data_IF_422216893948
#
_entry.id   IF_422216893948
#
_cell.length_a   1.000
_cell.length_b   1.000
_cell.length_c   1.000
_cell.angle_alpha   90.00
_cell.angle_beta   90.00
_cell.angle_gamma   90.00
#
_symmetry.space_group_name_H-M   'P 1'
#
loop_
_entity.id
_entity.type
_entity.pdbx_description
1 polymer ?
#
# COMPACT_ATOMS: atom_id res chain seq x y z
N UNK A 1 -3.02 3.39 77.01
CA UNK A 1 -1.84 3.33 77.01
C UNK A 1 -1.17 2.13 76.96
N UNK A 2 -0.50 2.04 75.77
CA UNK A 2 0.31 0.95 75.01
C UNK A 2 1.23 1.72 74.13
N UNK A 3 2.46 2.36 74.64
CA UNK A 3 3.76 2.70 74.56
C UNK A 3 4.15 1.52 73.05
N UNK A 4 3.60 1.97 71.77
CA UNK A 4 4.71 2.19 70.44
C UNK A 4 5.88 1.98 71.22
N UNK A 5 7.05 1.35 71.09
CA UNK A 5 8.70 1.02 71.21
C UNK A 5 9.51 2.21 70.18
N UNK A 6 10.41 3.20 70.59
CA UNK A 6 11.11 4.15 70.12
C UNK A 6 11.46 3.32 68.69
N UNK A 7 11.20 4.43 67.88
CA UNK A 7 11.66 4.07 66.29
C UNK A 7 13.25 4.16 66.15
N UNK A 8 13.95 2.72 65.92
CA UNK A 8 15.51 2.78 66.14
C UNK A 8 15.73 3.32 64.58
N UNK A 9 16.60 4.46 65.32
CA UNK A 9 17.30 5.04 63.56
C UNK A 9 18.75 4.21 63.66
N UNK A 10 18.21 3.16 62.73
CA UNK A 10 19.23 2.40 62.36
C UNK A 10 19.98 3.36 61.24
N UNK A 11 21.52 3.21 61.08
CA UNK A 11 21.98 3.75 60.20
C UNK A 11 22.66 2.58 58.85
N UNK A 12 21.90 1.37 59.53
CA UNK A 12 21.60 0.18 58.30
C UNK A 12 21.10 0.82 57.20
N UNK A 13 21.67 0.33 55.21
CA UNK A 13 21.42 0.77 54.41
C UNK A 13 20.42 -0.32 54.12
N UNK A 14 19.16 0.09 53.64
CA UNK A 14 17.82 -1.30 53.50
C UNK A 14 18.29 -2.03 52.77
N UNK A 15 18.01 -3.62 53.50
CA UNK A 15 18.37 -4.75 52.77
C UNK A 15 16.96 -5.09 51.78
N UNK A 16 17.26 -4.80 50.63
CA UNK A 16 15.79 -4.51 49.57
C UNK A 16 17.35 -5.31 48.28
N UNK A 17 16.37 -6.29 47.29
CA UNK A 17 17.11 -6.63 46.45
C UNK A 17 17.34 -5.64 45.36
N UNK A 18 16.65 -4.36 45.01
CA UNK A 18 17.02 -3.23 44.97
C UNK A 18 17.94 -2.92 45.12
N UNK A 19 18.33 -2.07 46.19
CA UNK A 19 19.42 -1.22 46.95
C UNK A 19 20.41 -2.37 46.90
N UNK A 20 20.85 -3.58 47.56
CA UNK A 20 21.43 -4.12 47.57
C UNK A 20 21.92 -4.74 45.79
N UNK A 21 21.47 -4.42 44.89
CA UNK A 21 22.10 -4.92 43.39
C UNK A 21 21.95 -5.94 43.45
N UNK A 22 21.14 -6.83 43.97
CA UNK A 22 20.98 -8.60 43.89
C UNK A 22 19.58 -8.98 42.89
N UNK A 23 19.20 -7.93 42.72
CA UNK A 23 17.98 -8.26 41.61
C UNK A 23 18.33 -9.73 40.70
N UNK A 24 17.57 -10.51 40.17
CA UNK A 24 17.67 -11.74 39.68
C UNK A 24 17.73 -11.34 37.73
N UNK A 25 19.24 -11.28 37.69
CA UNK A 25 19.49 -10.87 36.21
C UNK A 25 19.74 -12.16 35.77
N UNK A 26 19.83 -11.79 34.16
CA UNK A 26 19.94 -13.50 33.29
C UNK A 26 21.34 -12.41 33.08
N UNK A 27 22.51 -12.98 33.25
CA UNK A 27 23.86 -12.66 32.72
C UNK A 27 24.15 -13.33 31.55
N UNK A 28 24.22 -12.62 30.03
CA UNK A 28 24.44 -13.93 29.02
C UNK A 28 25.90 -13.78 28.48
N UNK A 29 26.62 -14.50 28.63
CA UNK A 29 28.29 -14.51 28.39
C UNK A 29 28.12 -15.45 26.76
N UNK A 30 28.45 -14.59 26.11
CA UNK A 30 29.00 -14.81 24.76
C UNK A 30 30.12 -15.41 24.63
N UNK A 31 30.40 -16.78 24.82
CA UNK A 31 31.74 -17.72 24.45
C UNK A 31 31.59 -18.24 22.67
N UNK A 32 32.67 -17.89 22.27
CA UNK A 32 33.07 -17.92 20.74
C UNK A 32 32.22 -19.00 19.91
N UNK A 33 32.43 -20.41 20.57
CA UNK A 33 31.35 -21.34 20.06
C UNK A 33 29.82 -20.94 20.17
N UNK A 34 29.60 -20.56 21.19
CA UNK A 34 27.45 -19.83 21.13
C UNK A 34 27.65 -18.75 20.17
N UNK A 35 28.04 -17.74 19.75
CA UNK A 35 28.23 -17.10 18.83
C UNK A 35 28.73 -17.09 17.12
N UNK A 36 29.43 -18.83 16.77
CA UNK A 36 29.84 -18.75 15.86
C UNK A 36 28.42 -19.62 15.36
N UNK A 37 27.75 -20.70 16.62
CA UNK A 37 26.78 -21.35 16.10
C UNK A 37 25.56 -20.57 15.54
N UNK A 38 25.26 -19.72 16.44
CA UNK A 38 24.00 -18.72 16.30
C UNK A 38 24.10 -17.96 14.52
N UNK A 39 25.29 -17.39 14.30
CA UNK A 39 25.80 -16.98 13.14
C UNK A 39 25.72 -17.96 12.16
N UNK A 40 26.31 -18.96 12.15
CA UNK A 40 25.77 -20.25 10.87
C UNK A 40 24.72 -20.84 11.03
N UNK A 41 23.63 -20.54 12.22
CA UNK A 41 22.09 -21.07 11.83
C UNK A 41 21.34 -20.04 11.56
N UNK A 42 22.04 -18.80 11.91
CA UNK A 42 21.11 -17.51 11.28
C UNK A 42 21.39 -17.10 9.75
N UNK A 43 22.59 -17.66 9.32
CA UNK A 43 22.92 -17.75 7.51
C UNK A 43 22.29 -18.47 7.09
N UNK A 44 22.27 -19.73 7.32
CA UNK A 44 21.82 -20.80 6.97
C UNK A 44 20.28 -20.69 6.79
N UNK A 45 19.39 -20.17 7.61
CA UNK A 45 18.05 -19.90 8.21
C UNK A 45 17.77 -18.39 6.77
N UNK A 46 18.48 -17.41 6.85
CA UNK A 46 18.35 -16.50 5.95
C UNK A 46 18.34 -16.78 4.60
N UNK A 47 19.46 -17.66 4.11
CA UNK A 47 19.48 -18.16 2.88
C UNK A 47 18.31 -18.65 2.32
N UNK A 48 18.09 -19.83 3.23
CA UNK A 48 16.70 -20.88 3.00
C UNK A 48 16.04 -19.85 2.50
N UNK A 49 15.02 -18.73 3.71
CA UNK A 49 13.99 -18.12 3.12
C UNK A 49 14.59 -17.28 2.12
N UNK A 50 15.72 -16.43 1.85
CA UNK A 50 15.91 -15.51 0.60
C UNK A 50 15.53 -16.72 -0.73
N UNK A 51 15.71 -17.61 -0.66
CA UNK A 51 15.76 -18.74 -1.72
C UNK A 51 13.99 -18.84 -2.19
N UNK A 52 13.31 -19.37 -1.08
CA UNK A 52 11.82 -19.24 -1.32
C UNK A 52 11.16 -17.82 -1.50
N UNK A 53 11.64 -16.63 -1.03
CA UNK A 53 11.19 -15.75 -1.60
C UNK A 53 11.53 -15.39 -2.46
N UNK A 54 12.62 -15.36 -3.33
CA UNK A 54 12.86 -15.32 -4.63
C UNK A 54 11.89 -15.88 -5.66
N UNK A 55 11.53 -16.76 -5.35
CA UNK A 55 11.26 -18.08 -5.83
C UNK A 55 9.35 -17.52 -5.80
N UNK A 56 8.99 -17.71 -4.90
CA UNK A 56 7.34 -17.05 -4.87
C UNK A 56 7.47 -15.66 -5.18
N UNK A 57 8.44 -15.11 -5.81
CA UNK A 57 8.11 -13.43 -6.22
C UNK A 57 8.29 -13.92 -7.84
N UNK A 58 8.95 -14.72 -7.97
CA UNK A 58 9.16 -15.19 -9.92
C UNK A 58 8.19 -16.23 -10.27
N UNK A 59 6.95 -16.74 -9.05
CA UNK A 59 6.05 -17.57 -9.64
C UNK A 59 5.14 -16.25 -10.18
N UNK A 60 5.14 -15.11 -9.49
CA UNK A 60 3.77 -14.24 -9.81
C UNK A 60 3.92 -13.71 -11.12
N UNK A 61 3.05 -13.55 -11.91
CA UNK A 61 2.80 -13.20 -13.36
C UNK A 61 2.88 -11.36 -13.54
N UNK A 62 3.23 -10.36 -14.08
CA UNK A 62 2.88 -9.05 -13.44
C UNK A 62 3.07 -7.92 -15.26
N UNK A 63 2.17 -7.81 -15.34
CA UNK A 63 2.39 -6.94 -17.06
C UNK A 63 1.51 -5.50 -16.41
N UNK A 64 2.50 -4.89 -16.90
CA UNK A 64 2.57 -3.28 -16.67
C UNK A 64 2.69 -2.52 -18.30
N UNK A 65 1.10 -1.62 -18.63
CA UNK A 65 1.43 -1.28 -20.00
C UNK A 65 0.56 0.74 -19.51
N UNK A 66 2.04 1.47 -19.88
CA UNK A 66 1.91 2.59 -19.93
C UNK A 66 0.83 3.23 -20.67
N UNK A 67 -0.13 3.78 -20.87
CA UNK A 67 -1.04 4.70 -21.62
C UNK A 67 -0.73 6.31 -21.59
N UNK A 68 0.01 6.73 -21.04
CA UNK A 68 0.55 7.93 -21.39
C UNK A 68 0.16 8.03 -22.74
N UNK A 69 1.77 7.55 -23.86
CA UNK A 69 1.90 7.81 -24.77
C UNK A 69 0.94 7.17 -25.82
N UNK A 70 0.68 6.11 -25.47
CA UNK A 70 -0.34 5.50 -26.63
C UNK A 70 -1.52 6.78 -26.77
N UNK A 71 -2.14 7.21 -25.23
CA UNK A 71 -3.24 7.85 -25.50
C UNK A 71 -3.07 9.41 -25.78
N UNK A 72 -1.69 9.72 -26.62
CA UNK A 72 -1.08 11.05 -26.64
C UNK A 72 -2.13 12.13 -26.97
N UNK A 73 -3.17 11.55 -27.84
CA UNK A 73 -4.80 12.26 -28.35
C UNK A 73 -5.30 12.98 -27.00
N UNK A 74 -5.67 12.40 -26.50
CA UNK A 74 -6.34 12.43 -25.19
C UNK A 74 -5.30 13.36 -24.01
N UNK A 75 -4.09 12.42 -23.86
CA UNK A 75 -3.36 13.74 -23.34
C UNK A 75 -3.15 14.82 -23.44
N UNK A 76 -3.17 15.11 -24.47
CA UNK A 76 -3.12 16.74 -25.16
C UNK A 76 -4.14 17.53 -25.21
N UNK A 77 -5.54 16.49 -25.03
CA UNK A 77 -6.61 17.14 -24.90
C UNK A 77 -7.05 17.86 -23.66
N UNK A 78 -6.53 17.06 -22.23
CA UNK A 78 -6.81 17.13 -21.02
C UNK A 78 -5.42 18.34 -20.78
N UNK A 79 -4.60 18.79 -21.58
CA UNK A 79 -3.58 19.96 -21.25
C UNK A 79 -4.73 21.50 -20.72
N UNK A 80 -5.42 21.12 -21.68
CA UNK A 80 -6.40 22.48 -21.69
C UNK A 80 -7.45 22.47 -21.03
N UNK A 81 -7.72 23.33 -19.55
CA UNK A 81 -8.85 23.32 -18.14
C UNK A 81 -10.45 23.07 -19.08
N UNK A 82 -10.33 23.68 -20.52
CA UNK A 82 -11.89 24.13 -21.10
C UNK A 82 -12.09 22.99 -21.66
N UNK A 83 -11.40 21.93 -21.96
CA UNK A 83 -11.73 20.76 -21.99
C UNK A 83 -12.06 19.92 -21.52
N UNK A 84 -12.29 19.76 -20.05
CA UNK A 84 -12.30 18.98 -18.88
C UNK A 84 -14.13 17.96 -19.25
N UNK A 85 -14.95 18.77 -19.98
CA UNK A 85 -16.16 18.38 -19.98
C UNK A 85 -16.20 16.89 -21.26
N UNK A 86 -15.13 17.07 -22.22
CA UNK A 86 -15.27 16.89 -23.65
C UNK A 86 -14.04 14.80 -23.07
N UNK A 87 -15.19 13.93 -23.71
CA UNK A 87 -15.00 12.66 -23.38
C UNK A 87 -13.83 12.44 -24.50
N UNK A 88 -13.02 11.90 -23.75
CA UNK A 88 -11.31 11.37 -24.25
C UNK A 88 -11.51 9.63 -24.28
N UNK A 89 -11.85 8.86 -25.44
CA UNK A 89 -11.46 7.24 -25.58
C UNK A 89 -10.38 6.94 -26.10
N UNK A 90 -9.66 5.83 -25.41
CA UNK A 90 -8.53 5.31 -26.46
C UNK A 90 -8.47 3.68 -25.47
N UNK A 91 -8.18 3.05 -27.06
CA UNK A 91 -8.34 1.58 -26.91
C UNK A 91 -6.76 1.35 -27.29
N UNK A 92 -6.29 0.38 -26.33
CA UNK A 92 -4.79 -0.16 -25.97
C UNK A 92 -4.49 -1.57 -26.07
N UNK A 93 -5.20 -2.26 -27.33
CA UNK A 93 -4.60 -4.01 -27.24
C UNK A 93 -3.25 -4.30 -26.65
N UNK A 94 -3.26 -5.45 -26.31
CA UNK A 94 -1.83 -6.18 -25.86
C UNK A 94 -2.17 -7.73 -25.84
N UNK A 95 -1.42 -8.29 -25.69
CA UNK A 95 -1.29 -9.78 -25.71
C UNK A 95 -0.79 -10.26 -24.40
N UNK A 96 -1.13 -11.56 -23.97
CA UNK A 96 -0.82 -12.11 -22.42
C UNK A 96 -0.50 -13.39 -23.12
N UNK A 97 0.95 -13.46 -23.18
CA UNK A 97 1.46 -14.64 -23.71
C UNK A 97 1.61 -15.96 -22.47
N UNK A 98 1.11 -16.18 -21.31
CA UNK A 98 0.62 -16.89 -20.45
C UNK A 98 -0.42 -16.51 -19.81
N UNK A 99 -1.14 -17.68 -19.44
CA UNK A 99 -2.31 -17.91 -18.50
C UNK A 99 -2.03 -17.25 -16.97
N UNK A 100 -2.74 -16.07 -15.97
CA UNK A 100 -2.47 -14.96 -15.09
C UNK A 100 -3.50 -16.53 -14.62
N UNK A 101 -3.01 -17.06 -13.44
CA UNK A 101 -3.63 -17.95 -12.62
C UNK A 101 -3.86 -17.53 -11.58
N UNK A 102 -5.46 -17.80 -10.81
CA UNK A 102 -5.67 -17.78 -9.71
C UNK A 102 -6.46 -16.32 -9.62
N UNK A 103 -6.35 -15.52 -8.67
CA UNK A 103 -6.48 -14.61 -8.28
C UNK A 103 -5.96 -13.08 -9.31
N UNK A 104 -6.64 -12.41 -10.01
CA UNK A 104 -5.85 -11.36 -10.62
C UNK A 104 -6.70 -10.17 -10.31
N UNK A 105 -5.77 -9.11 -10.16
CA UNK A 105 -5.57 -7.97 -9.57
C UNK A 105 -4.85 -6.68 -10.59
N UNK A 106 -6.19 -5.64 -10.92
CA UNK A 106 -5.80 -4.34 -11.55
C UNK A 106 -5.58 -3.29 -10.82
N UNK A 107 -4.66 -2.83 -11.39
CA UNK A 107 -4.13 -1.39 -10.27
C UNK A 107 -4.08 -0.47 -11.66
N UNK A 108 -3.93 0.43 -11.43
CA UNK A 108 -3.67 1.92 -11.49
C UNK A 108 -2.21 2.23 -11.32
N UNK A 109 -1.33 2.58 -11.77
CA UNK A 109 -0.25 3.01 -11.15
C UNK A 109 0.23 4.58 -11.89
N UNK A 110 0.54 5.43 -11.05
CA UNK A 110 1.04 6.91 -11.43
C UNK A 110 2.29 7.30 -11.22
N UNK A 111 2.79 7.63 -12.49
CA UNK A 111 4.38 8.12 -11.88
C UNK A 111 4.46 9.76 -11.97
N UNK A 112 5.40 10.31 -10.82
CA UNK A 112 5.56 11.43 -10.82
C UNK A 112 4.61 12.16 -9.82
N UNK A 113 3.46 11.39 -9.88
CA UNK A 113 2.45 12.09 -8.45
C UNK A 113 3.33 12.31 -6.76
N UNK A 114 3.26 13.37 -6.36
CA UNK A 114 3.69 13.40 -5.13
C UNK A 114 2.85 13.50 -4.12
N UNK A 115 1.91 12.29 -3.74
CA UNK A 115 1.18 12.13 -2.44
C UNK A 115 1.87 12.44 -0.90
N UNK A 116 3.15 12.57 -0.89
CA UNK A 116 3.69 12.81 -0.02
C UNK A 116 4.21 13.65 0.69
N UNK A 117 3.92 14.68 0.25
CA UNK A 117 4.11 16.11 -0.09
C UNK A 117 3.45 16.66 1.40
N UNK A 118 4.05 17.17 2.80
CA UNK A 118 3.51 17.33 4.07
C UNK A 118 2.03 17.89 3.83
N UNK A 119 2.02 19.26 2.97
CA UNK A 119 1.13 20.25 3.20
C UNK A 119 -0.29 18.81 2.37
N UNK A 120 0.36 18.45 1.38
CA UNK A 120 -0.70 17.33 0.75
C UNK A 120 -1.51 16.57 1.87
N UNK A 121 -0.48 15.74 2.51
CA UNK A 121 -1.12 14.74 3.07
C UNK A 121 -1.74 15.73 4.66
N UNK A 122 -1.89 17.00 4.90
CA UNK A 122 -2.62 16.99 5.65
C UNK A 122 -3.85 17.90 5.06
N UNK A 123 -3.95 17.88 4.63
CA UNK A 123 -5.15 18.65 3.68
C UNK A 123 -6.40 18.01 3.77
N UNK A 124 -7.15 17.36 4.57
CA UNK A 124 -7.89 16.44 4.30
C UNK A 124 -8.62 16.48 5.98
N UNK A 125 -9.87 16.53 6.29
CA UNK A 125 -10.69 16.64 7.82
C UNK A 125 -11.07 14.96 7.82
N UNK A 126 -10.45 14.59 8.81
CA UNK A 126 -10.64 13.09 9.49
C UNK A 126 -12.39 13.43 10.48
N UNK A 127 -12.68 14.20 10.46
CA UNK A 127 -14.47 14.18 11.89
C UNK A 127 -15.17 13.97 10.28
N UNK A 128 -14.84 15.19 9.30
CA UNK A 128 -15.30 14.82 7.83
C UNK A 128 -16.06 13.39 7.71
N UNK A 129 -14.97 12.69 7.61
CA UNK A 129 -14.77 11.70 6.46
C UNK A 129 -15.44 10.37 7.57
N UNK A 130 -15.28 10.62 8.79
CA UNK A 130 -15.76 9.51 9.59
C UNK A 130 -17.71 9.65 9.97
N UNK A 131 -17.92 11.17 8.96
CA UNK A 131 -18.96 11.83 9.07
C UNK A 131 -20.19 12.18 10.12
N UNK A 132 -18.92 12.36 11.40
CA UNK A 132 -19.37 13.23 12.59
C UNK A 132 -19.82 14.57 12.47
N UNK A 133 -18.96 15.52 11.45
CA UNK A 133 -19.44 16.43 11.92
C UNK A 133 -18.88 16.82 10.07
N UNK A 134 -19.63 17.02 8.82
CA UNK A 134 -19.73 17.12 7.84
C UNK A 134 -18.66 18.87 7.20
N UNK A 135 -19.21 19.46 8.29
CA UNK A 135 -18.78 20.97 8.02
C UNK A 135 -17.97 21.37 8.65
N UNK A 136 -16.95 20.52 9.34
CA UNK A 136 -15.69 20.74 9.55
C UNK A 136 -14.19 20.40 8.89
N UNK A 137 -13.66 21.63 8.01
CA UNK A 137 -13.13 21.98 7.18
C UNK A 137 -11.87 22.80 7.49
N UNK A 138 -11.67 23.12 8.63
CA UNK A 138 -10.40 23.91 8.91
C UNK A 138 -9.20 23.29 8.93
N UNK A 139 -8.53 21.93 8.64
CA UNK A 139 -7.83 21.23 8.49
C UNK A 139 -7.44 21.16 6.63
N UNK A 140 -8.94 21.57 6.44
CA UNK A 140 -8.18 21.21 4.40
C UNK A 140 -8.22 22.26 3.70
N UNK A 141 -7.09 23.19 4.15
CA UNK A 141 -6.56 24.23 3.35
C UNK A 141 -5.75 24.17 1.95
N UNK A 142 -5.82 24.44 0.79
CA UNK A 142 -6.63 25.44 0.62
C UNK A 142 -8.08 24.84 0.07
N UNK A 143 -8.49 23.50 0.00
CA UNK A 143 -9.81 23.63 -0.89
C UNK A 143 -10.81 23.29 0.35
N UNK A 144 -10.89 23.71 1.39
CA UNK A 144 -11.63 24.01 2.24
C UNK A 144 -13.33 24.32 2.10
N UNK A 145 -13.38 25.82 1.25
CA UNK A 145 -14.69 26.15 0.94
C UNK A 145 -14.95 26.51 -0.44
N UNK A 146 -15.70 26.33 -1.18
CA UNK A 146 -15.77 27.07 -2.38
C UNK A 146 -16.06 28.72 -2.28
N UNK A 147 -15.95 29.39 -3.46
CA UNK A 147 -15.81 30.78 -3.95
C UNK A 147 -17.25 31.71 -3.67
N UNK A 148 -18.14 30.56 -2.71
CA UNK A 148 -19.42 30.93 -2.20
C UNK A 148 -19.77 31.09 -0.45
N UNK A 149 -18.32 30.64 0.31
CA UNK A 149 -18.27 30.41 1.30
C UNK A 149 -19.03 29.05 1.64
N UNK A 150 -19.41 28.03 0.60
CA UNK A 150 -20.06 26.74 1.17
C UNK A 150 -18.94 25.53 1.02
N UNK A 151 -18.75 25.17 2.63
CA UNK A 151 -17.95 24.37 2.83
C UNK A 151 -18.02 22.76 1.55
N UNK A 152 -16.88 22.16 1.37
CA UNK A 152 -16.49 21.58 0.25
C UNK A 152 -16.22 20.25 0.69
N UNK A 153 -16.95 18.99 0.42
CA UNK A 153 -17.60 17.64 0.36
C UNK A 153 -17.09 16.78 -0.72
N UNK A 154 -15.81 16.17 -0.06
CA UNK A 154 -15.21 15.80 0.78
C UNK A 154 -13.94 17.10 0.68
N UNK A 155 -13.66 17.82 1.24
CA UNK A 155 -12.97 18.95 1.42
C UNK A 155 -11.05 18.24 1.27
N UNK A 156 -10.44 19.24 0.79
CA UNK A 156 -8.85 19.02 0.90
C UNK A 156 -8.61 18.39 -0.24
N UNK A 157 -7.15 18.51 -0.38
CA UNK A 157 -6.40 18.18 -1.47
C UNK A 157 -6.22 16.87 -2.36
N UNK A 158 -6.05 15.89 -1.19
CA UNK A 158 -6.11 14.52 -1.55
C UNK A 158 -7.40 14.40 -2.06
N UNK A 159 -8.67 14.67 -1.84
CA UNK A 159 -9.75 14.67 -2.12
C UNK A 159 -10.25 15.29 -3.49
N UNK A 160 -10.01 16.44 -3.30
CA UNK A 160 -9.82 17.02 -4.73
C UNK A 160 -8.75 16.28 -6.46
N UNK A 161 -8.01 15.44 -5.69
CA UNK A 161 -6.97 15.06 -6.71
C UNK A 161 -7.70 13.90 -6.71
N UNK A 162 -8.33 13.09 -6.69
CA UNK A 162 -8.86 12.06 -6.93
C UNK A 162 -8.57 11.71 -8.67
N UNK A 163 -8.17 10.42 -8.24
CA UNK A 163 -7.79 9.68 -9.25
C UNK A 163 -9.52 9.44 -10.13
N UNK A 164 -9.42 9.73 -11.67
CA UNK A 164 -11.10 9.48 -12.00
C UNK A 164 -11.26 8.88 -13.80
N UNK A 165 -9.75 8.01 -14.21
CA UNK A 165 -9.74 7.53 -15.14
C UNK A 165 -10.80 6.35 -15.27
N UNK A 166 -11.59 5.87 -15.99
CA UNK A 166 -12.81 4.83 -16.20
C UNK A 166 -11.51 3.53 -17.13
N UNK A 167 -11.26 2.53 -16.64
CA UNK A 167 -10.63 1.51 -17.09
C UNK A 167 -11.28 0.22 -17.16
N UNK A 168 -11.45 0.02 -18.72
CA UNK A 168 -12.27 -1.31 -19.08
C UNK A 168 -11.16 -2.35 -19.60
N UNK A 169 -11.51 -3.62 -19.28
CA UNK A 169 -10.33 -4.84 -19.82
C UNK A 169 -11.38 -5.28 -20.44
N UNK A 170 -11.48 -6.29 -21.57
CA UNK A 170 -11.74 -7.06 -22.63
C UNK A 170 -10.57 -8.15 -22.88
N UNK A 171 -11.48 -8.96 -23.43
CA UNK A 171 -10.82 -10.23 -23.92
C UNK A 171 -11.39 -10.37 -25.20
N UNK A 172 -10.37 -10.24 -26.16
CA UNK A 172 -10.64 -10.64 -28.05
C UNK A 172 -10.38 -12.05 -27.85
N UNK A 173 -11.65 -13.19 -28.18
CA UNK A 173 -11.66 -14.33 -28.37
C UNK A 173 -11.02 -14.35 -30.04
N UNK A 174 -11.68 -13.78 -31.07
CA UNK A 174 -12.04 -13.45 -32.20
C UNK A 174 -11.95 -11.98 -32.65
N UNK A 175 -11.18 -12.16 -34.03
CA UNK A 175 -11.84 -10.56 -34.49
C UNK A 175 -13.20 -9.74 -34.23
N UNK A 176 -13.94 -10.45 -34.09
CA UNK A 176 -15.28 -10.30 -34.33
C UNK A 176 -16.33 -10.19 -32.74
N UNK A 177 -15.32 -10.68 -32.34
CA UNK A 177 -16.09 -11.49 -30.38
C UNK A 177 -14.91 -10.57 -28.89
N UNK A 178 -15.60 -9.29 -29.01
CA UNK A 178 -15.22 -9.34 -27.39
C UNK A 178 -16.25 -9.39 -26.56
N UNK A 179 -15.27 -9.88 -25.04
CA UNK A 179 -16.13 -10.08 -24.09
C UNK A 179 -15.10 -9.56 -22.83
N UNK A 180 -16.07 -8.35 -22.04
CA UNK A 180 -16.34 -7.40 -21.25
C UNK A 180 -15.32 -8.62 -19.85
N UNK A 181 -14.14 -8.49 -19.85
CA UNK A 181 -13.58 -9.12 -18.10
C UNK A 181 -14.08 -8.18 -17.09
N UNK A 182 -15.47 -9.72 -16.12
CA UNK A 182 -15.90 -9.22 -15.08
C UNK A 182 -14.65 -8.85 -13.93
N UNK A 183 -14.64 -7.08 -13.74
CA UNK A 183 -13.95 -7.01 -12.36
C UNK A 183 -14.78 -6.71 -11.60
N UNK A 184 -15.00 -6.87 -10.45
CA UNK A 184 -15.39 -6.19 -8.98
C UNK A 184 -14.78 -5.24 -8.40
N UNK A 185 -15.41 -4.56 -8.00
CA UNK A 185 -15.47 -2.90 -7.60
C UNK A 185 -15.48 -3.19 -5.73
N UNK A 186 -16.02 -4.26 -5.55
CA UNK A 186 -15.71 -4.73 -4.05
C UNK A 186 -14.81 -5.24 -3.55
N UNK A 187 -14.59 -5.73 -1.90
CA UNK A 187 -13.22 -5.71 -1.53
C UNK A 187 -12.28 -5.66 -2.24
N UNK A 188 -11.80 -4.01 -1.75
CA UNK A 188 -11.10 -3.60 -2.49
C UNK A 188 -10.01 -3.34 -1.44
N UNK A 189 -10.82 -2.76 -0.13
CA UNK A 189 -9.81 -1.67 0.71
C UNK A 189 -9.62 -2.37 1.75
N UNK A 190 -9.05 -2.10 2.91
CA UNK A 190 -8.60 -3.20 4.03
C UNK A 190 -9.92 -2.82 4.84
N UNK A 191 -10.18 -3.84 5.83
CA UNK A 191 -11.34 -4.05 6.93
C UNK A 191 -11.56 -2.53 7.62
N UNK A 192 -10.64 -2.14 8.31
CA UNK A 192 -10.22 -1.13 9.12
C UNK A 192 -10.71 0.48 8.54
N UNK A 193 -9.75 0.76 7.04
CA UNK A 193 -10.83 1.53 6.44
C UNK A 193 -11.92 1.92 5.94
N UNK A 194 -12.93 0.53 6.01
CA UNK A 194 -14.06 0.79 5.56
C UNK A 194 -14.84 0.40 6.61
N UNK A 195 -14.72 0.15 8.03
CA UNK A 195 -15.59 -0.12 8.63
C UNK A 195 -15.21 0.83 10.14
N UNK A 196 -14.60 1.30 10.10
CA UNK A 196 -14.32 2.15 11.19
C UNK A 196 -13.61 3.73 11.15
N UNK A 197 -12.95 3.75 10.41
CA UNK A 197 -12.30 4.84 9.82
C UNK A 197 -13.12 5.99 8.99
N UNK A 198 -13.70 5.19 7.78
CA UNK A 198 -14.74 6.31 6.83
C UNK A 198 -15.85 5.63 7.01
N UNK A 199 -17.23 6.87 7.15
CA UNK A 199 -18.44 6.57 7.99
C UNK A 199 -19.60 7.65 7.22
N UNK A 200 -20.37 7.28 6.31
CA UNK A 200 -20.95 8.52 6.23
C UNK A 200 -22.05 8.74 7.21
N UNK A 201 -21.73 9.98 7.28
CA UNK A 201 -23.57 10.55 8.50
C UNK A 201 -24.62 9.96 9.10
N UNK A 202 -25.24 9.50 8.11
CA UNK A 202 -26.35 9.01 7.90
C UNK A 202 -26.74 7.39 6.81
N UNK A 203 -27.42 6.75 6.77
CA UNK A 203 -27.48 5.74 5.46
C UNK A 203 -28.71 6.15 4.98
N UNK A 204 -29.83 7.01 5.39
CA UNK A 204 -31.12 7.27 4.71
C UNK A 204 -30.82 8.78 3.92
N UNK A 205 -31.34 8.88 2.79
CA UNK A 205 -30.94 9.99 1.75
C UNK A 205 -29.61 10.86 1.84
N UNK A 206 -28.48 10.25 1.48
CA UNK A 206 -27.03 11.03 2.13
C UNK A 206 -27.53 12.01 1.11
N UNK A 207 -28.17 12.56 -0.18
CA UNK A 207 -28.25 14.17 -0.17
C UNK A 207 -28.73 15.01 0.14
N UNK A 208 -29.65 14.74 1.46
CA UNK A 208 -30.48 15.49 2.31
C UNK A 208 -29.53 15.80 3.23
N UNK A 209 -28.59 14.79 3.86
CA UNK A 209 -27.42 15.50 4.62
C UNK A 209 -25.80 16.08 4.21
N UNK A 210 -26.21 15.76 3.03
CA UNK A 210 -25.07 16.88 2.10
C UNK A 210 -25.44 18.12 2.08
N UNK A 211 -26.58 18.62 2.62
CA UNK A 211 -27.63 20.06 1.85
C UNK A 211 -26.91 21.04 2.52
N UNK A 212 -26.60 22.19 1.64
CA UNK A 212 -25.77 23.33 1.69
C UNK A 212 -24.39 23.31 1.76
N UNK A 213 -23.60 21.99 1.20
CA UNK A 213 -22.46 21.47 0.76
C UNK A 213 -22.40 21.80 -0.33
N UNK A 214 -21.12 21.53 -1.11
CA UNK A 214 -20.65 21.43 -2.47
C UNK A 214 -19.44 20.28 -3.02
N UNK A 215 -19.14 19.93 -4.00
CA UNK A 215 -18.73 18.78 -4.15
C UNK A 215 -17.34 19.42 -4.34
N UNK A 216 -16.30 19.01 -4.77
CA UNK A 216 -15.09 19.85 -5.10
C UNK A 216 -14.59 19.75 -6.37
N UNK A 217 -13.90 20.86 -6.47
CA UNK A 217 -13.84 21.73 -7.96
C UNK A 217 -12.98 20.93 -8.75
N UNK A 218 -12.82 19.73 -8.80
CA UNK A 218 -12.34 18.56 -10.13
C UNK A 218 -13.08 17.55 -10.33
N UNK A 219 -14.34 17.49 -9.23
CA UNK A 219 -15.06 16.19 -9.10
C UNK A 219 -16.51 16.83 -10.13
N UNK A 220 -17.03 15.87 -11.01
CA UNK A 220 -17.88 15.64 -12.04
C UNK A 220 -18.93 15.81 -11.41
N UNK A 221 -18.73 14.68 -10.41
CA UNK A 221 -19.98 14.60 -9.26
C UNK A 221 -19.62 14.79 -7.83
N UNK A 222 -20.85 14.85 -6.95
CA UNK A 222 -20.51 14.74 -5.73
C UNK A 222 -20.38 13.30 -5.25
N UNK A 223 -20.02 13.36 -4.27
CA UNK A 223 -19.80 12.37 -3.37
C UNK A 223 -20.56 11.32 -3.30
N UNK A 224 -21.98 11.60 -3.09
CA UNK A 224 -23.25 10.86 -2.96
C UNK A 224 -23.70 10.20 -4.27
N UNK A 225 -23.01 10.40 -5.47
CA UNK A 225 -23.31 9.70 -6.76
C UNK A 225 -21.96 9.32 -7.46
N UNK A 226 -21.44 9.11 -6.48
CA UNK A 226 -20.08 8.27 -6.76
C UNK A 226 -20.60 6.83 -7.55
N UNK A 227 -21.62 6.53 -6.86
CA UNK A 227 -22.21 5.00 -7.14
C UNK A 227 -23.30 5.04 -7.14
N UNK A 228 -24.58 5.33 -7.96
CA UNK A 228 -26.21 5.48 -7.74
C UNK A 228 -26.66 3.59 -7.60
N UNK A 229 -25.95 2.70 -7.96
CA UNK A 229 -25.96 1.17 -8.00
C UNK A 229 -25.98 0.50 -7.25
N UNK A 230 -24.96 0.57 -5.84
CA UNK A 230 -24.64 -0.12 -4.75
C UNK A 230 -24.82 0.74 -3.57
N UNK A 231 -26.27 1.35 -2.82
CA UNK A 231 -25.79 2.33 -1.85
C UNK A 231 -25.19 1.69 -1.03
N UNK A 232 -24.40 0.80 -0.80
CA UNK A 232 -23.14 0.22 0.29
C UNK A 232 -22.35 1.07 -0.50
N UNK A 233 -22.00 1.04 -1.25
CA UNK A 233 -20.47 1.97 -2.25
C UNK A 233 -20.71 2.77 -2.40
N UNK A 234 -21.45 3.99 -2.02
CA UNK A 234 -21.52 5.47 -1.96
C UNK A 234 -21.38 6.59 -0.92
N UNK A 235 -21.12 7.48 -1.19
CA UNK A 235 -20.71 8.35 -0.05
C UNK A 235 -19.33 8.53 0.15
N UNK A 236 -19.11 8.86 1.82
CA UNK A 236 -17.46 8.30 2.10
C UNK A 236 -17.22 6.80 1.95
N UNK A 237 -17.78 6.40 2.23
CA UNK A 237 -18.02 4.66 1.92
C UNK A 237 -17.58 3.60 0.35
N UNK A 238 -17.49 4.91 -0.50
CA UNK A 238 -17.34 4.33 -1.78
C UNK A 238 -15.46 3.81 -1.77
N UNK A 239 -15.58 2.55 -2.24
CA UNK A 239 -14.41 1.64 -2.18
C UNK A 239 -12.94 2.69 -3.03
N UNK A 240 -13.32 2.92 -3.92
CA UNK A 240 -12.83 3.62 -5.02
C UNK A 240 -12.17 5.03 -4.32
N UNK A 241 -13.07 5.81 -3.32
CA UNK A 241 -12.26 6.70 -3.01
C UNK A 241 -11.72 6.44 -1.61
N UNK A 242 -12.40 5.40 -0.79
CA UNK A 242 -11.41 4.96 0.18
C UNK A 242 -9.66 4.48 -0.17
N UNK A 243 -9.54 3.60 -1.42
CA UNK A 243 -8.61 3.45 -2.27
C UNK A 243 -7.93 5.01 -2.48
N UNK A 244 -7.97 5.62 -2.75
CA UNK A 244 -7.40 6.96 -2.99
C UNK A 244 -7.19 7.88 -2.05
N UNK A 245 -7.45 7.87 -0.51
CA UNK A 245 -7.60 8.63 0.27
C UNK A 245 -6.30 8.24 1.30
N UNK A 246 -5.33 7.25 1.07
CA UNK A 246 -4.57 7.12 1.91
C UNK A 246 -3.04 7.29 0.92
N UNK A 247 -2.47 8.28 1.37
CA UNK A 247 -1.43 8.96 0.40
C UNK A 247 -0.38 7.90 0.25
N UNK A 248 0.38 7.72 -0.93
CA UNK A 248 1.63 7.17 -0.98
C UNK A 248 2.57 7.45 -0.24
N UNK A 249 3.34 6.84 -0.01
CA UNK A 249 5.20 7.55 0.48
C UNK A 249 5.83 7.44 -0.25
N UNK A 250 5.70 6.75 -2.09
CA UNK A 250 7.26 7.42 -2.94
C UNK A 250 5.90 8.17 -4.26
N UNK A 251 6.48 9.00 -4.80
CA UNK A 251 5.97 9.36 -6.35
C UNK A 251 5.62 8.35 -7.28
N UNK A 252 5.93 7.33 -7.65
CA UNK A 252 5.72 6.30 -7.98
C UNK A 252 4.90 5.10 -7.50
N UNK A 253 3.68 5.60 -7.30
CA UNK A 253 2.75 4.23 -6.79
C UNK A 253 1.93 3.11 -7.88
N UNK A 254 1.07 2.49 -7.17
CA UNK A 254 0.09 1.40 -7.76
C UNK A 254 -0.83 1.83 -6.74
N UNK A 255 -2.41 1.67 -6.94
CA UNK A 255 -3.52 1.52 -6.16
C UNK A 255 -4.29 0.29 -7.12
N UNK A 256 -5.20 -0.37 -6.51
CA UNK A 256 -6.09 -0.97 -6.50
C UNK A 256 -7.44 -0.83 -7.29
N UNK A 257 -7.26 -1.06 -8.50
CA UNK A 257 -8.56 -0.59 -9.25
C UNK A 257 -9.71 -1.45 -9.36
N UNK A 258 -9.63 -2.91 -9.24
CA UNK A 258 -10.46 -3.93 -9.54
C UNK A 258 -9.88 -4.82 -8.83
N UNK A 259 -10.50 -6.12 -8.51
CA UNK A 259 -9.95 -7.56 -8.90
C UNK A 259 -11.06 -8.22 -9.47
N UNK A 260 -10.46 -9.51 -10.25
CA UNK A 260 -10.92 -10.40 -10.78
C UNK A 260 -12.27 -10.90 -10.61
N UNK A 261 -13.40 -11.14 -10.85
CA UNK A 261 -14.50 -11.84 -10.55
C UNK A 261 -14.51 -13.27 -11.43
N UNK A 262 -13.57 -14.26 -10.91
CA UNK A 262 -13.62 -15.89 -11.55
C UNK A 262 -15.06 -16.10 -11.73
N UNK A 263 -15.76 -16.02 -12.88
CA UNK A 263 -16.78 -16.75 -13.27
C UNK A 263 -16.62 -16.77 -14.99
N UNK A 264 -17.47 -17.91 -15.25
CA UNK A 264 -17.53 -18.35 -16.84
C UNK A 264 -16.36 -18.93 -17.27
N UNK A 265 -15.47 -17.96 -18.69
CA UNK A 265 -14.37 -18.09 -19.06
C UNK A 265 -13.41 -17.45 -17.98
N UNK A 266 -12.89 -16.87 -16.88
CA UNK A 266 -12.55 -16.57 -16.16
C UNK A 266 -12.08 -17.45 -14.96
N UNK A 267 -12.60 -18.34 -14.62
CA UNK A 267 -12.72 -18.97 -13.35
C UNK A 267 -11.40 -19.59 -12.85
N UNK A 268 -10.14 -19.33 -13.80
CA UNK A 268 -9.05 -20.38 -13.07
C UNK A 268 -8.25 -18.66 -13.19
N UNK A 269 -8.64 -17.88 -13.69
CA UNK A 269 -8.03 -16.30 -13.84
C UNK A 269 -7.44 -15.99 -14.90
N UNK A 270 -6.86 -15.03 -15.62
CA UNK A 270 -7.00 -14.76 -17.35
C UNK A 270 -6.49 -15.96 -17.94
N UNK A 271 -7.09 -15.93 -19.41
CA UNK A 271 -6.07 -16.94 -19.91
C UNK A 271 -5.51 -16.45 -21.01
N UNK A 272 -4.08 -16.88 -21.82
CA UNK A 272 -3.37 -16.30 -22.62
C UNK A 272 -4.25 -15.76 -23.82
N UNK A 273 -3.48 -14.90 -24.18
CA UNK A 273 -4.58 -14.02 -25.98
C UNK A 273 -4.75 -12.68 -25.56
N UNK A 274 -5.69 -12.64 -26.77
CA UNK A 274 -5.87 -10.91 -26.88
C UNK A 274 -6.50 -9.96 -26.21
N UNK A 275 -6.37 -9.30 -25.13
CA UNK A 275 -7.04 -8.84 -24.39
C UNK A 275 -7.02 -6.86 -25.58
N UNK A 276 -7.51 -6.34 -24.72
CA UNK A 276 -7.64 -4.45 -24.81
C UNK A 276 -8.23 -3.53 -23.72
N UNK A 277 -7.39 -2.79 -23.25
CA UNK A 277 -8.06 -1.61 -22.31
C UNK A 277 -8.50 -1.12 -22.90
N UNK A 278 -10.21 -0.67 -22.66
CA UNK A 278 -10.84 0.45 -23.09
C UNK A 278 -10.77 1.98 -22.23
N UNK A 279 -10.08 2.49 -22.23
CA UNK A 279 -9.61 3.97 -21.13
C UNK A 279 -10.46 5.27 -21.19
N UNK A 280 -11.27 5.47 -20.52
CA UNK A 280 -11.94 7.00 -20.51
C UNK A 280 -10.82 7.55 -19.86
N UNK A 281 -9.97 8.47 -20.95
CA UNK A 281 -8.91 9.26 -19.97
C UNK A 281 -9.14 11.04 -19.73
N UNK A 282 -9.40 11.36 -18.21
CA UNK A 282 -9.89 11.91 -17.76
C UNK A 282 -8.98 12.89 -16.90
N UNK A 283 -7.78 12.22 -15.81
CA UNK A 283 -6.78 12.43 -15.30
C UNK A 283 -5.76 12.97 -16.03
N UNK A 284 -5.13 14.22 -16.25
CA UNK A 284 -3.68 14.82 -16.37
C UNK A 284 -2.50 14.89 -15.55
N UNK A 285 -1.74 14.00 -16.56
CA UNK A 285 -0.61 14.06 -15.73
C UNK A 285 0.84 14.30 -16.50
N UNK A 286 0.29 15.31 -18.05
CA UNK A 286 1.14 15.98 -19.14
C UNK A 286 1.68 16.86 -18.21
N UNK A 287 0.80 17.78 -17.60
CA UNK A 287 1.33 19.02 -17.07
C UNK A 287 2.59 18.81 -15.92
N UNK A 288 2.95 17.71 -15.30
CA UNK A 288 4.07 17.80 -14.19
C UNK A 288 4.71 16.69 -14.95
N UNK A 289 4.44 16.55 -16.50
CA UNK A 289 5.42 15.45 -16.74
C UNK A 289 5.36 13.75 -16.37
N UNK A 290 4.15 13.76 -15.65
CA UNK A 290 4.04 12.31 -15.09
C UNK A 290 3.28 11.47 -15.68
N UNK A 291 3.28 9.93 -15.48
CA UNK A 291 3.02 8.94 -16.68
C UNK A 291 2.17 8.36 -15.71
N UNK A 292 1.18 7.46 -16.56
CA UNK A 292 -0.14 6.69 -15.95
C UNK A 292 0.39 4.87 -16.96
N UNK A 293 0.24 3.88 -16.22
CA UNK A 293 -0.14 3.07 -16.43
C UNK A 293 -0.85 2.15 -15.65
N UNK A 294 -1.68 1.01 -16.57
CA UNK A 294 -2.45 0.22 -15.55
C UNK A 294 -1.76 -1.10 -15.53
N UNK A 295 -1.33 -1.66 -14.34
CA UNK A 295 -0.33 -3.13 -14.22
C UNK A 295 -1.75 -3.96 -13.73
N UNK A 296 -1.59 -5.48 -14.13
CA UNK A 296 -2.50 -6.51 -13.99
C UNK A 296 -1.33 -7.54 -12.99
N UNK A 297 -1.82 -8.08 -11.77
CA UNK A 297 -1.01 -8.89 -11.38
C UNK A 297 -1.27 -9.40 -10.34
N UNK A 298 -0.87 -11.29 -10.23
CA UNK A 298 -1.28 -11.92 -9.37
C UNK A 298 -0.40 -11.44 -8.25
N UNK A 299 -0.58 -12.34 -7.12
CA UNK A 299 -0.47 -11.91 -5.76
C UNK A 299 0.16 -13.70 -5.03
N UNK A 300 1.20 -13.54 -4.41
CA UNK A 300 1.41 -14.73 -3.58
C UNK A 300 1.26 -14.44 -2.29
N UNK A 301 2.11 -15.15 -0.90
CA UNK A 301 1.48 -14.97 0.07
C UNK A 301 2.72 -14.10 0.60
N UNK A 302 3.49 -13.56 0.47
CA UNK A 302 4.27 -12.37 0.44
C UNK A 302 4.00 -11.19 -0.55
N UNK A 303 3.00 -11.02 -1.07
CA UNK A 303 2.51 -9.86 -2.05
C UNK A 303 2.99 -10.25 -3.63
N UNK A 304 3.48 -8.89 -4.21
CA UNK A 304 3.41 -8.71 -5.58
C UNK A 304 4.97 -9.40 -6.00
N UNK A 305 5.14 -8.68 -7.51
CA UNK A 305 6.33 -9.31 -8.08
C UNK A 305 7.83 -8.13 -7.56
N UNK A 306 8.26 -8.95 -6.72
CA UNK A 306 9.70 -7.98 -5.77
C UNK A 306 10.42 -8.78 -5.54
N UNK A 307 11.86 -8.95 -6.44
CA UNK A 307 12.88 -9.89 -5.79
C UNK A 307 13.59 -8.96 -4.77
N UNK A 308 13.40 -7.86 -4.15
CA UNK A 308 14.17 -7.03 -2.92
C UNK A 308 13.99 -7.61 -1.62
N UNK A 309 13.43 -8.33 -1.17
CA UNK A 309 13.34 -9.26 0.17
C UNK A 309 13.72 -10.32 -0.10
N UNK A 310 13.93 -11.03 -1.16
CA UNK A 310 14.64 -12.44 -1.36
C UNK A 310 15.99 -12.03 -1.69
N UNK A 311 16.64 -11.31 -2.42
CA UNK A 311 17.91 -10.82 -2.51
C UNK A 311 18.12 -9.95 -1.00
N UNK A 312 17.52 -8.98 -0.24
CA UNK A 312 18.04 -8.51 0.87
C UNK A 312 18.99 -10.27 2.01
N UNK A 313 17.82 -11.34 1.74
CA UNK A 313 17.74 -12.04 2.92
C UNK A 313 18.93 -13.40 2.19
N UNK A 314 18.88 -13.13 0.96
CA UNK A 314 20.48 -13.91 -0.10
C UNK A 314 21.99 -13.22 0.47
N UNK A 315 21.43 -11.88 0.50
CA UNK A 315 22.91 -11.58 0.44
C UNK A 315 23.28 -11.48 2.26
N UNK A 316 22.37 -11.16 3.19
CA UNK A 316 22.43 -11.28 4.37
C UNK A 316 23.20 -12.50 4.87
N UNK A 317 22.22 -13.65 4.57
CA UNK A 317 22.59 -14.77 4.69
C UNK A 317 24.09 -15.37 4.41
N UNK A 318 24.23 -15.04 2.78
CA UNK A 318 25.78 -15.38 2.75
C UNK A 318 26.55 -14.49 3.02
N UNK A 319 26.42 -13.28 3.46
CA UNK A 319 27.71 -12.59 4.92
C UNK A 319 27.95 -13.24 5.46
N UNK A 320 26.65 -13.51 6.48
CA UNK A 320 26.52 -13.89 7.60
C UNK A 320 27.36 -15.05 7.83
N UNK A 321 27.14 -15.56 6.87
CA UNK A 321 27.67 -17.51 6.41
C UNK A 321 29.32 -16.96 6.50
N UNK A 322 29.77 -16.51 5.67
CA UNK A 322 30.75 -16.19 5.36
C UNK A 322 31.73 -15.63 6.76
N UNK A 323 31.17 -14.72 7.82
CA UNK A 323 31.76 -14.21 8.95
C UNK A 323 31.64 -15.80 9.83
N UNK A 324 30.78 -16.40 9.62
CA UNK A 324 31.02 -17.65 10.69
C UNK A 324 32.25 -18.36 10.36
N UNK A 325 32.27 -18.68 8.94
CA UNK A 325 33.71 -19.29 8.77
C UNK A 325 35.24 -18.57 8.77
N UNK A 326 35.13 -17.04 8.37
CA UNK A 326 36.17 -16.48 9.44
C UNK A 326 36.63 -16.45 10.72
N UNK A 327 35.53 -16.40 11.56
CA UNK A 327 35.61 -16.76 12.73
C UNK A 327 35.64 -17.77 13.34
N UNK A 328 35.51 -18.67 12.40
CA UNK A 328 36.20 -20.37 13.08
C UNK A 328 37.50 -20.28 12.78
N UNK A 329 37.48 -19.79 11.23
CA UNK A 329 38.97 -19.74 10.99
C UNK A 329 40.11 -19.33 12.07
N UNK A 330 39.55 -17.86 12.43
CA UNK A 330 40.60 -17.22 13.63
C UNK A 330 40.39 -18.04 14.82
N UNK A 331 39.03 -18.19 15.27
CA UNK A 331 38.95 -19.15 16.17
C UNK A 331 40.04 -20.24 16.35
N UNK A 332 40.22 -21.24 15.87
CA UNK A 332 40.76 -22.51 15.63
C UNK A 332 42.35 -21.93 15.47
N UNK A 333 42.45 -21.07 14.54
CA UNK A 333 43.96 -20.24 14.76
C UNK A 333 44.46 -20.08 16.47
N UNK A 334 44.13 -19.46 16.93
CA UNK A 334 44.30 -18.35 18.43
C UNK A 334 44.25 -19.79 18.83
N UNK A 335 43.41 -21.02 18.99
CA UNK A 335 43.66 -22.07 19.85
C UNK A 335 44.35 -22.97 19.48
N UNK A 336 44.88 -23.04 18.69
CA UNK A 336 46.27 -23.77 18.62
C UNK A 336 47.29 -22.73 18.83
N UNK A 337 47.67 -21.22 18.32
CA UNK A 337 48.75 -20.65 19.00
C UNK A 337 48.84 -21.34 20.75
N UNK A 338 48.04 -20.83 21.65
CA UNK A 338 47.40 -21.13 23.13
C UNK A 338 48.33 -22.18 23.03
N UNK A 339 47.52 -23.67 22.24
CA UNK A 339 48.74 -25.33 22.83
C UNK A 339 49.44 -25.30 22.67
N UNK A 340 50.45 -24.24 21.17
CA UNK A 340 51.77 -24.17 21.28
C UNK A 340 52.61 -23.56 22.33
N UNK A 341 51.77 -22.61 22.85
CA UNK A 341 52.78 -21.70 23.75
C UNK A 341 52.48 -22.22 25.49
N UNK A 342 51.68 -23.49 25.42
CA UNK A 342 52.03 -24.26 26.89
C UNK A 342 52.57 -25.63 26.81
N UNK A 343 53.01 -25.78 25.73
CA UNK A 343 53.51 -27.13 25.22
C UNK A 343 55.32 -26.64 25.32
N UNK A 344 55.92 -25.65 25.30
CA UNK A 344 57.25 -24.94 25.13
C UNK A 344 57.09 -24.71 26.92
#
# INVERSE_FOLDING_TARGET
MEETPPHCLSRLPDNSALKQQELPAHQLYFTATRVLSAFFTMGIFCLCMGIILIVSARSTQEIEINYTRTCANCAKLRETASNFDKECTCSIPFYLSEKMMGNVYMYYKLHGFHQNLYRYIQSRSNRQLMGKDVKAVEDCSPFKTSNSNTPIVPCGAIANSMFNDTIILSYNINSSAQIKVPMLKSGLTWWTDKYIKFQNPSFKNLADEFRGTTKPPNWPNPIYELDEKDPRNNGFLNEDFIVWMPGAAFPTFKKLYGRLNQTHHFKEGLPAGNYSFNITYNFPVTRFQGEKSVVLSTLTWCGGNSLFLGLAYTVTGAVTWLASFAMMAIHTMLKSKKRSFFHQ
#
